data_IF_374539428554
#
_entry.id   IF_374539428554
#
_cell.length_a   1.000
_cell.length_b   1.000
_cell.length_c   1.000
_cell.angle_alpha   90.00
_cell.angle_beta   90.00
_cell.angle_gamma   90.00
#
_symmetry.space_group_name_H-M   'P 1'
#
loop_
_entity.id
_entity.type
_entity.pdbx_description
1 polymer ?
#
# COMPACT_ATOMS: atom_id res chain seq x y z
N UNK A 1 24.90 -18.47 33.40
CA UNK A 1 24.22 -17.51 32.68
C UNK A 1 22.66 -18.15 33.46
N UNK A 2 22.36 -17.34 34.14
CA UNK A 2 20.80 -17.62 34.94
C UNK A 2 19.65 -17.83 34.19
N UNK A 3 18.64 -18.61 34.48
CA UNK A 3 17.67 -19.13 33.84
C UNK A 3 16.94 -17.98 33.38
N UNK A 4 16.16 -17.03 33.71
CA UNK A 4 15.76 -16.10 33.38
C UNK A 4 16.18 -15.67 32.11
N UNK A 5 17.47 -15.18 32.71
CA UNK A 5 18.26 -14.40 31.18
C UNK A 5 18.76 -15.58 29.81
N UNK A 6 18.58 -16.75 30.22
CA UNK A 6 18.38 -17.90 29.17
C UNK A 6 17.23 -17.67 28.74
N UNK A 7 16.22 -17.22 28.76
CA UNK A 7 14.91 -17.10 28.72
C UNK A 7 14.54 -15.83 27.89
N UNK A 8 14.82 -15.13 28.20
CA UNK A 8 14.85 -13.45 27.91
C UNK A 8 15.60 -13.80 26.57
N UNK A 9 16.42 -13.69 26.78
CA UNK A 9 17.51 -13.87 24.99
C UNK A 9 17.19 -14.61 23.87
N UNK A 10 16.23 -15.99 24.58
CA UNK A 10 15.79 -16.67 23.15
C UNK A 10 14.58 -15.77 22.93
N UNK A 11 13.67 -15.37 23.58
CA UNK A 11 12.28 -14.74 23.27
C UNK A 11 13.11 -13.59 22.51
N UNK A 12 13.74 -12.58 22.53
CA UNK A 12 14.50 -11.93 21.88
C UNK A 12 15.44 -11.79 20.69
N UNK A 13 15.40 -13.31 20.67
CA UNK A 13 16.26 -14.01 18.77
C UNK A 13 15.67 -14.14 18.42
N UNK A 14 14.36 -14.59 19.02
CA UNK A 14 12.49 -14.80 18.51
C UNK A 14 12.30 -13.44 17.71
N UNK A 15 11.92 -12.92 18.51
CA UNK A 15 11.93 -11.35 18.26
C UNK A 15 12.48 -10.94 16.76
N UNK A 16 13.89 -10.77 17.05
CA UNK A 16 14.52 -10.82 15.59
C UNK A 16 14.69 -11.37 14.52
N UNK A 17 14.25 -12.64 14.88
CA UNK A 17 13.92 -13.31 13.20
C UNK A 17 12.67 -13.12 13.10
N UNK A 18 11.63 -13.10 13.64
CA UNK A 18 10.33 -12.19 13.14
C UNK A 18 10.53 -10.61 13.00
N UNK A 19 10.97 -10.05 13.16
CA UNK A 19 11.13 -8.54 12.41
C UNK A 19 12.16 -8.51 11.18
N UNK A 20 13.15 -9.35 11.20
CA UNK A 20 13.54 -9.63 10.25
C UNK A 20 12.73 -10.27 8.61
N UNK A 21 12.26 -11.13 9.30
CA UNK A 21 11.33 -11.73 8.02
C UNK A 21 10.11 -10.69 7.79
N UNK A 22 9.34 -9.76 8.95
CA UNK A 22 8.30 -9.08 8.27
C UNK A 22 9.04 -7.74 7.27
N UNK A 23 10.29 -7.29 7.89
CA UNK A 23 10.85 -6.94 6.87
C UNK A 23 11.40 -7.14 5.26
N UNK A 24 11.37 -8.72 5.37
CA UNK A 24 11.62 -9.19 4.11
C UNK A 24 10.44 -9.40 3.46
N UNK A 25 9.16 -9.85 4.03
CA UNK A 25 8.10 -9.82 3.68
C UNK A 25 7.30 -8.65 3.21
N UNK A 26 7.45 -7.64 3.69
CA UNK A 26 7.03 -5.89 3.03
C UNK A 26 8.03 -5.53 2.24
N UNK A 27 9.06 -5.73 1.83
CA UNK A 27 10.00 -5.66 0.49
C UNK A 27 9.50 -6.35 -0.45
N UNK A 28 9.23 -8.04 -0.38
CA UNK A 28 8.90 -8.69 -1.09
C UNK A 28 7.48 -8.37 -2.23
N UNK A 29 6.09 -7.91 -1.27
CA UNK A 29 5.15 -7.49 -1.31
C UNK A 29 4.95 -6.52 -1.79
N UNK A 30 5.85 -4.70 -1.43
CA UNK A 30 6.15 -3.91 -2.11
C UNK A 30 6.66 -4.29 -3.54
N UNK A 31 7.48 -4.84 -3.75
CA UNK A 31 8.67 -5.32 -5.15
C UNK A 31 7.38 -5.94 -5.77
N UNK A 32 6.53 -6.59 -5.79
CA UNK A 32 5.61 -7.37 -6.13
C UNK A 32 4.42 -6.42 -7.16
N UNK A 33 4.26 -5.40 -6.23
CA UNK A 33 2.63 -4.57 -6.50
C UNK A 33 3.39 -3.46 -7.71
N UNK A 34 4.83 -3.09 -7.35
CA UNK A 34 5.72 -2.29 -7.89
C UNK A 34 5.96 -2.70 -9.55
N UNK A 35 6.17 -4.63 -9.82
CA UNK A 35 6.10 -4.60 -11.10
C UNK A 35 4.52 -4.67 -11.88
N UNK A 36 3.67 -4.94 -10.95
CA UNK A 36 2.03 -5.12 -11.51
C UNK A 36 1.93 -3.87 -11.59
N UNK A 37 2.17 -2.90 -10.89
CA UNK A 37 1.64 -1.61 -11.69
C UNK A 37 2.36 -1.26 -12.97
N UNK A 38 3.93 -1.56 -13.11
CA UNK A 38 4.80 -1.25 -14.06
C UNK A 38 3.95 -1.84 -15.35
N UNK A 39 3.72 -3.34 -14.90
CA UNK A 39 3.18 -3.86 -16.11
C UNK A 39 1.80 -3.53 -16.79
N UNK A 40 1.35 -3.65 -15.94
CA UNK A 40 -0.52 -2.74 -16.41
C UNK A 40 -0.43 -0.93 -16.76
N UNK A 41 0.31 -0.38 -16.23
CA UNK A 41 0.88 0.84 -16.98
C UNK A 41 1.35 0.72 -18.40
N UNK A 42 1.94 0.13 -19.01
CA UNK A 42 2.72 -0.29 -20.18
C UNK A 42 1.74 -0.86 -20.80
N UNK A 43 0.92 -1.96 -20.48
CA UNK A 43 -0.17 -2.27 -21.12
C UNK A 43 -1.02 -1.60 -21.72
N UNK A 44 -1.49 -0.72 -20.89
CA UNK A 44 -2.61 0.90 -20.71
C UNK A 44 -1.61 1.38 -22.36
N UNK A 45 -0.84 1.91 -21.91
CA UNK A 45 0.04 3.00 -22.85
C UNK A 45 0.02 2.00 -23.89
N UNK A 46 0.25 0.97 -24.35
CA UNK A 46 0.88 0.49 -25.48
C UNK A 46 -0.42 -0.13 -26.23
N UNK A 47 -1.57 -0.41 -25.38
CA UNK A 47 -2.79 -0.61 -26.25
C UNK A 47 -3.57 0.70 -26.79
N UNK A 48 -3.28 1.76 -25.89
CA UNK A 48 -3.74 3.16 -26.78
C UNK A 48 -2.81 3.38 -27.81
N UNK A 49 -1.14 3.66 -27.76
CA UNK A 49 -0.77 3.38 -28.40
C UNK A 49 -0.90 2.89 -30.21
N UNK A 50 -1.47 1.54 -30.07
CA UNK A 50 -1.69 0.85 -31.30
C UNK A 50 -2.91 1.66 -31.42
N UNK A 51 -3.67 1.99 -30.94
CA UNK A 51 -5.39 2.64 -31.67
C UNK A 51 -5.01 3.55 -32.12
N UNK A 52 -3.85 5.05 -31.49
CA UNK A 52 -3.19 6.30 -31.97
C UNK A 52 -3.07 5.49 -32.99
N UNK A 53 -2.19 4.79 -33.48
CA UNK A 53 -1.45 4.93 -34.47
C UNK A 53 -2.61 4.62 -35.73
N UNK A 54 -3.35 3.27 -36.03
CA UNK A 54 -3.89 3.49 -36.64
C UNK A 54 -5.32 4.31 -36.68
N UNK A 55 -5.42 5.10 -35.89
CA UNK A 55 -6.25 6.54 -36.24
C UNK A 55 -5.17 7.47 -36.96
N UNK A 56 -3.87 7.48 -36.48
CA UNK A 56 -3.14 8.63 -37.60
C UNK A 56 -3.25 8.29 -38.72
N UNK A 57 -3.35 7.08 -39.26
CA UNK A 57 -2.88 6.02 -40.67
C UNK A 57 -4.83 6.94 -41.09
N UNK A 58 -5.58 6.72 -40.19
CA UNK A 58 -6.98 6.87 -40.74
C UNK A 58 -6.88 8.51 -41.43
N UNK A 59 -6.21 9.34 -40.16
CA UNK A 59 -6.14 11.03 -40.87
C UNK A 59 -5.48 11.00 -42.06
N UNK A 60 -4.28 10.41 -41.94
CA UNK A 60 -3.86 10.68 -43.29
C UNK A 60 -4.58 10.20 -44.46
N UNK A 61 -4.65 9.02 -44.59
CA UNK A 61 -5.42 8.81 -45.63
C UNK A 61 -7.35 10.24 -45.74
N UNK A 62 -7.48 10.50 -45.02
CA UNK A 62 -8.46 11.07 -44.75
C UNK A 62 -8.01 12.96 -45.52
N UNK A 63 -7.04 13.03 -45.02
CA UNK A 63 -6.35 14.22 -45.59
C UNK A 63 -6.12 14.15 -47.21
N UNK A 64 -5.23 12.93 -47.57
CA UNK A 64 -4.85 12.65 -48.85
C UNK A 64 -6.18 13.13 -50.23
N UNK A 65 -7.64 11.61 -49.23
CA UNK A 65 -8.18 12.22 -50.07
C UNK A 65 -9.28 13.03 -50.36
N UNK A 66 -9.34 14.06 -49.04
CA UNK A 66 -10.13 15.35 -49.35
C UNK A 66 -9.16 16.45 -50.20
N UNK A 67 -7.51 15.94 -50.24
CA UNK A 67 -7.05 17.09 -50.95
C UNK A 67 -6.75 16.76 -52.84
N UNK A 68 -6.82 15.60 -53.14
CA UNK A 68 -7.08 14.34 -54.36
C UNK A 68 -8.34 15.27 -54.69
N UNK A 69 -9.65 14.93 -54.08
CA UNK A 69 -10.90 15.78 -54.83
C UNK A 69 -11.28 17.21 -54.59
N UNK A 70 -10.33 18.06 -53.60
CA UNK A 70 -10.66 19.20 -54.25
C UNK A 70 -9.67 19.68 -55.26
N UNK A 71 -8.44 18.89 -55.70
CA UNK A 71 -8.11 19.09 -57.02
C UNK A 71 -8.60 18.68 -58.00
N UNK A 72 -9.82 17.48 -57.97
CA UNK A 72 -10.49 17.24 -59.41
C UNK A 72 -11.79 18.38 -59.20
N UNK A 73 -11.93 18.76 -58.37
CA UNK A 73 -12.61 19.98 -58.43
C UNK A 73 -12.71 21.20 -58.83
N UNK A 74 -11.31 21.75 -58.43
CA UNK A 74 -10.47 22.30 -59.28
C UNK A 74 -10.32 22.69 -60.60
N UNK A 75 -9.63 21.34 -61.30
CA UNK A 75 -10.02 20.96 -62.60
C UNK A 75 -10.85 21.30 -63.34
N UNK A 76 -12.04 20.45 -62.68
CA UNK A 76 -13.19 20.58 -63.12
C UNK A 76 -13.88 21.62 -63.60
N UNK A 77 -13.79 22.70 -62.14
CA UNK A 77 -14.08 24.29 -62.61
C UNK A 77 -13.02 25.15 -63.46
N UNK A 78 -11.93 24.61 -64.05
CA UNK A 78 -11.10 25.11 -65.24
C UNK A 78 -11.56 25.06 -66.35
N UNK A 79 -12.07 24.09 -66.57
CA UNK A 79 -12.81 23.43 -67.54
C UNK A 79 -13.93 23.97 -68.15
N UNK A 80 -15.05 23.94 -67.50
CA UNK A 80 -16.22 24.70 -67.13
C UNK A 80 -16.01 25.99 -67.29
N UNK A 81 -14.99 27.07 -67.09
CA UNK A 81 -15.11 28.39 -66.94
C UNK A 81 -14.82 28.22 -68.68
N UNK A 82 -13.60 27.71 -69.28
CA UNK A 82 -13.07 27.70 -70.59
C UNK A 82 -13.76 27.31 -71.65
N UNK A 83 -14.81 25.82 -71.69
CA UNK A 83 -15.29 25.35 -72.43
C UNK A 83 -16.70 25.29 -72.44
N UNK A 84 -17.39 26.30 -71.16
CA UNK A 84 -18.82 26.28 -71.10
C UNK A 84 -19.44 24.47 -70.46
N UNK A 85 -18.51 23.43 -70.37
CA UNK A 85 -18.84 21.95 -70.08
C UNK A 85 -19.57 21.83 -68.68
N UNK A 86 -20.74 21.73 -68.39
CA UNK A 86 -21.87 22.49 -67.82
C UNK A 86 -21.98 20.77 -67.16
N UNK A 87 -22.21 20.04 -67.68
CA UNK A 87 -22.80 18.55 -67.75
C UNK A 87 -21.14 17.64 -66.81
N UNK A 88 -19.78 17.94 -67.55
CA UNK A 88 -19.28 17.30 -66.76
C UNK A 88 -19.12 17.75 -65.03
N UNK A 89 -19.29 19.60 -65.11
CA UNK A 89 -19.08 19.84 -63.43
C UNK A 89 -20.23 19.84 -62.47
N UNK A 90 -21.39 19.24 -63.31
CA UNK A 90 -22.09 18.59 -62.41
C UNK A 90 -22.06 17.03 -62.36
N UNK A 91 -21.21 16.42 -62.36
CA UNK A 91 -20.87 15.08 -62.54
C UNK A 91 -19.99 15.36 -61.47
N UNK A 92 -19.09 16.08 -61.71
CA UNK A 92 -17.93 15.81 -60.34
C UNK A 92 -18.01 16.82 -59.15
N UNK A 93 -19.19 17.83 -59.15
CA UNK A 93 -19.71 17.75 -58.20
C UNK A 93 -20.33 17.00 -56.99
N UNK A 94 -20.95 16.48 -57.96
CA UNK A 94 -21.79 14.84 -57.42
C UNK A 94 -20.48 13.80 -56.63
N UNK A 95 -20.39 13.89 -57.34
CA UNK A 95 -18.96 12.00 -57.00
C UNK A 95 -18.07 13.58 -56.00
N UNK A 96 -17.51 14.35 -56.12
CA UNK A 96 -16.61 15.49 -54.80
C UNK A 96 -17.52 15.07 -53.41
N UNK A 97 -18.82 15.73 -54.02
CA UNK A 97 -20.27 15.30 -52.30
C UNK A 97 -20.19 13.79 -51.81
N UNK A 98 -19.99 12.68 -52.53
CA UNK A 98 -20.03 11.63 -52.20
C UNK A 98 -19.13 11.24 -51.83
N UNK A 99 -17.83 11.39 -52.20
CA UNK A 99 -16.45 10.89 -51.17
C UNK A 99 -16.59 11.99 -50.13
N UNK A 100 -16.79 13.37 -50.12
CA UNK A 100 -16.70 13.61 -49.00
C UNK A 100 -17.40 13.15 -47.83
N UNK A 101 -18.92 13.00 -48.66
CA UNK A 101 -19.72 11.97 -47.04
C UNK A 101 -18.82 10.52 -46.70
N UNK A 102 -18.04 10.27 -47.52
CA UNK A 102 -17.61 8.73 -46.98
C UNK A 102 -16.07 8.85 -46.45
N UNK A 103 -15.47 10.13 -46.58
CA UNK A 103 -14.34 10.59 -45.76
C UNK A 103 -15.07 11.53 -44.56
N UNK A 104 -16.16 11.51 -44.38
CA UNK A 104 -16.86 12.39 -43.11
C UNK A 104 -17.03 11.00 -42.49
N UNK A 105 -17.90 9.73 -42.74
CA UNK A 105 -17.91 8.68 -41.94
C UNK A 105 -16.62 7.73 -41.65
N UNK A 106 -15.69 7.96 -42.43
CA UNK A 106 -14.28 7.37 -41.59
C UNK A 106 -13.77 7.95 -40.77
N UNK A 107 -13.92 9.62 -41.12
CA UNK A 107 -13.63 10.30 -39.36
C UNK A 107 -14.32 10.42 -38.05
N UNK A 108 -15.96 9.96 -38.41
CA UNK A 108 -16.52 9.57 -37.32
C UNK A 108 -16.51 8.36 -36.88
N UNK A 109 -16.12 6.99 -37.50
CA UNK A 109 -15.79 6.21 -36.82
C UNK A 109 -14.01 6.03 -36.21
N UNK A 110 -12.86 6.85 -37.06
CA UNK A 110 -12.09 7.12 -36.27
C UNK A 110 -12.05 8.16 -34.45
N UNK A 111 -13.12 8.97 -34.99
CA UNK A 111 -13.40 9.54 -33.69
C UNK A 111 -14.12 8.89 -32.34
N UNK A 112 -14.89 7.85 -32.64
CA UNK A 112 -15.08 6.98 -31.83
C UNK A 112 -14.39 6.03 -31.37
N UNK A 113 -13.41 5.06 -32.49
CA UNK A 113 -12.32 4.45 -31.99
C UNK A 113 -10.91 5.09 -30.36
N UNK A 114 -11.46 6.52 -30.67
CA UNK A 114 -10.19 7.39 -30.17
C UNK A 114 -11.29 6.97 -28.30
N UNK A 115 -12.28 7.50 -28.44
CA UNK A 115 -13.19 7.51 -27.68
C UNK A 115 -13.55 6.40 -26.81
N UNK A 116 -13.85 5.25 -27.64
CA UNK A 116 -13.52 4.42 -26.90
C UNK A 116 -12.44 2.80 -26.83
N UNK A 117 -11.23 3.69 -26.78
CA UNK A 117 -10.24 3.57 -26.52
C UNK A 117 -9.63 4.49 -25.01
N UNK A 118 -9.85 5.28 -25.03
CA UNK A 118 -9.88 6.37 -23.68
C UNK A 118 -10.66 5.94 -22.52
N UNK A 119 -11.51 5.29 -23.21
CA UNK A 119 -12.93 5.18 -21.96
C UNK A 119 -13.08 3.64 -21.57
N UNK A 120 -11.86 2.74 -21.81
CA UNK A 120 -11.44 1.24 -21.62
C UNK A 120 -11.18 1.27 -20.50
N UNK A 121 -11.77 0.29 -19.53
CA UNK A 121 -11.05 0.03 -18.50
C UNK A 121 -9.91 -1.23 -18.21
N UNK A 122 -9.19 -1.13 -16.98
CA UNK A 122 -8.69 -0.38 -16.69
C UNK A 122 -8.22 1.03 -16.85
N UNK A 123 -8.55 2.09 -16.17
CA UNK A 123 -8.16 3.55 -16.61
C UNK A 123 -6.59 3.54 -15.81
N UNK A 124 -5.83 4.48 -15.69
CA UNK A 124 -4.63 5.15 -15.13
C UNK A 124 -4.90 4.99 -13.69
N UNK A 125 -6.03 5.74 -13.58
CA UNK A 125 -6.76 5.87 -11.68
C UNK A 125 -7.38 4.33 -11.10
N UNK A 126 -8.14 3.68 -12.51
CA UNK A 126 -8.74 2.63 -11.66
C UNK A 126 -6.96 1.37 -11.47
N UNK A 127 -6.09 1.48 -12.09
CA UNK A 127 -4.54 0.77 -11.58
C UNK A 127 -4.47 1.65 -10.43
N UNK A 128 -3.98 2.62 -10.01
CA UNK A 128 -3.46 3.47 -9.11
C UNK A 128 -5.01 3.00 -7.69
N UNK A 129 -5.91 2.74 -7.94
CA UNK A 129 -7.14 2.84 -6.84
C UNK A 129 -6.71 1.19 -6.32
N UNK A 130 -6.76 0.52 -7.52
CA UNK A 130 -6.62 -0.84 -7.16
C UNK A 130 -5.13 -1.31 -6.55
N UNK A 131 -3.98 -0.60 -7.01
CA UNK A 131 -2.70 -0.64 -5.96
C UNK A 131 -2.60 -0.04 -4.64
N UNK A 132 -3.66 0.89 -4.87
CA UNK A 132 -3.54 1.40 -2.73
C UNK A 132 -4.72 1.03 -2.46
N UNK A 133 -5.40 0.32 -2.81
CA UNK A 133 -6.56 -1.42 -2.08
C UNK A 133 -6.08 -2.03 -1.78
N UNK A 134 -4.70 -2.56 -2.64
CA UNK A 134 -4.26 -3.87 -2.60
C UNK A 134 -2.71 -3.63 -1.62
N UNK A 135 -2.43 -2.76 -1.55
CA UNK A 135 -1.39 -1.84 -0.49
C UNK A 135 -2.32 -1.55 1.13
N UNK A 136 -3.32 -1.20 0.96
CA UNK A 136 -4.32 -1.64 2.24
C UNK A 136 -4.54 -2.53 2.74
N UNK A 137 -4.62 -3.69 2.25
CA UNK A 137 -4.52 -4.99 2.67
C UNK A 137 -3.41 -5.78 2.77
N UNK A 138 -2.74 -5.44 2.22
CA UNK A 138 -1.14 -5.86 2.75
C UNK A 138 -1.02 -5.39 4.14
N UNK A 139 -0.80 -3.69 4.20
CA UNK A 139 -0.43 -3.03 5.56
C UNK A 139 -1.51 -4.05 6.63
N UNK A 140 -2.57 -4.45 6.68
CA UNK A 140 -3.34 -5.28 7.35
C UNK A 140 -2.56 -6.60 7.77
N UNK A 141 -2.01 -7.14 6.75
CA UNK A 141 -1.35 -8.37 7.19
C UNK A 141 0.15 -8.21 7.61
N UNK A 142 1.34 -6.81 7.77
CA UNK A 142 1.65 -6.27 8.31
C UNK A 142 1.81 -5.92 9.58
N UNK A 143 0.64 -5.30 9.42
CA UNK A 143 0.57 -5.40 11.30
C UNK A 143 0.06 -6.67 11.52
N UNK A 144 -0.45 -7.23 11.97
CA UNK A 144 -0.17 -8.52 12.50
C UNK A 144 1.02 -9.17 12.90
N UNK A 145 1.68 -9.24 12.13
CA UNK A 145 3.33 -9.96 12.38
C UNK A 145 3.60 -8.52 13.36
N UNK A 146 3.70 -7.72 12.94
CA UNK A 146 4.38 -6.63 14.13
C UNK A 146 3.98 -6.82 15.49
N UNK A 147 2.23 -7.29 15.53
CA UNK A 147 2.19 -7.59 16.91
C UNK A 147 2.82 -8.84 17.35
N UNK A 148 3.08 -9.88 16.77
CA UNK A 148 3.63 -10.71 16.70
C UNK A 148 4.85 -10.40 17.26
N UNK A 149 6.07 -9.51 17.46
CA UNK A 149 6.89 -9.43 17.71
C UNK A 149 6.56 -8.48 19.13
N UNK A 150 5.72 -7.46 19.20
CA UNK A 150 5.42 -7.20 20.19
C UNK A 150 5.40 -8.50 21.56
N UNK A 151 4.47 -8.97 21.31
CA UNK A 151 3.88 -9.81 21.92
C UNK A 151 5.36 -10.75 22.60
N UNK A 152 6.35 -11.18 21.38
CA UNK A 152 8.00 -12.10 22.00
C UNK A 152 8.22 -11.15 22.70
N UNK A 153 8.78 -9.61 22.16
CA UNK A 153 9.26 -8.89 23.65
C UNK A 153 8.48 -8.99 24.54
N UNK A 154 7.45 -8.79 24.99
CA UNK A 154 6.44 -8.74 26.49
C UNK A 154 6.73 -9.85 26.87
N UNK A 155 6.53 -11.09 26.05
CA UNK A 155 7.27 -12.20 26.97
C UNK A 155 8.49 -12.46 27.82
N UNK A 156 9.25 -11.23 27.56
CA UNK A 156 10.37 -11.18 27.97
C UNK A 156 10.34 -10.77 29.43
N UNK A 157 9.57 -9.72 29.26
CA UNK A 157 9.09 -8.49 30.75
C UNK A 157 8.11 -9.15 31.58
N UNK A 158 8.83 -9.83 32.48
CA UNK A 158 7.87 -9.65 34.06
C UNK A 158 8.22 -9.10 34.99
N UNK A 159 6.80 -8.27 35.13
CA UNK A 159 6.91 -7.38 35.91
C UNK A 159 7.28 -7.32 37.37
N UNK A 160 6.37 -8.42 37.82
CA UNK A 160 6.00 -8.70 38.80
C UNK A 160 7.81 -9.24 39.78
N UNK A 161 7.52 -9.21 41.08
CA UNK A 161 8.74 -9.64 41.55
C UNK A 161 8.53 -11.10 41.73
N UNK A 162 9.88 -12.01 41.75
CA UNK A 162 9.94 -13.00 41.81
C UNK A 162 9.57 -14.10 42.93
N UNK A 163 8.94 -15.10 42.93
CA UNK A 163 7.85 -15.66 44.26
C UNK A 163 8.74 -15.71 45.27
N UNK A 164 9.97 -16.50 44.87
CA UNK A 164 11.21 -16.48 46.19
C UNK A 164 11.64 -15.62 46.64
N UNK A 165 11.57 -14.44 46.20
CA UNK A 165 11.61 -12.41 46.76
C UNK A 165 10.47 -12.60 48.12
N UNK A 166 9.32 -13.11 47.32
CA UNK A 166 7.92 -12.77 48.10
C UNK A 166 7.71 -13.92 49.07
N UNK A 167 8.27 -15.04 49.34
CA UNK A 167 8.24 -16.11 50.28
C UNK A 167 9.10 -15.52 51.02
N UNK A 168 10.60 -15.23 50.66
CA UNK A 168 11.43 -14.06 51.61
C UNK A 168 10.91 -13.18 52.50
N UNK A 169 10.35 -12.57 52.00
CA UNK A 169 9.03 -11.71 52.66
C UNK A 169 8.99 -12.03 53.74
N UNK A 170 7.68 -12.92 53.40
CA UNK A 170 7.03 -13.59 54.31
C UNK A 170 7.92 -14.26 55.33
N UNK A 171 8.70 -15.11 55.03
CA UNK A 171 9.44 -15.57 56.25
C UNK A 171 10.35 -14.36 56.85
N UNK A 172 10.67 -13.48 56.63
CA UNK A 172 11.12 -12.73 57.65
C UNK A 172 10.38 -11.83 58.03
N UNK A 173 8.98 -11.98 57.68
CA UNK A 173 8.04 -11.08 58.94
C UNK A 173 7.48 -11.87 59.79
N UNK A 174 7.19 -13.14 58.82
CA UNK A 174 6.06 -14.20 59.92
C UNK A 174 7.11 -14.95 60.75
N UNK A 175 7.87 -15.14 60.94
CA UNK A 175 9.04 -16.31 61.73
C UNK A 175 9.65 -15.95 63.06
N UNK A 176 9.47 -14.69 63.57
CA UNK A 176 9.74 -14.20 64.83
C UNK A 176 10.74 -13.47 64.79
N UNK A 177 11.66 -13.07 63.80
CA UNK A 177 12.77 -12.08 63.52
C UNK A 177 12.79 -10.87 64.07
N UNK A 178 11.71 -10.65 64.15
CA UNK A 178 11.27 -9.01 65.44
C UNK A 178 11.94 -8.96 66.52
N UNK A 179 11.60 -10.50 66.74
CA UNK A 179 12.13 -10.82 68.31
C UNK A 179 13.29 -11.13 68.88
N UNK A 180 14.45 -11.68 67.82
CA UNK A 180 15.12 -11.63 67.30
C UNK A 180 16.06 -10.46 67.57
N UNK A 181 15.63 -9.41 66.43
CA UNK A 181 15.86 -7.85 66.56
C UNK A 181 15.89 -7.61 67.34
N UNK A 182 14.99 -7.81 68.49
CA UNK A 182 14.92 -7.07 70.31
C UNK A 182 15.94 -7.14 70.96
N UNK A 183 16.67 -8.48 70.23
CA UNK A 183 17.92 -8.88 71.66
C UNK A 183 17.37 -9.45 72.78
N UNK A 184 18.36 -8.79 73.83
CA UNK A 184 17.79 -9.03 75.45
C UNK A 184 16.74 -7.72 75.60
N UNK A 185 16.33 -7.21 75.29
CA UNK A 185 15.22 -6.05 75.34
C UNK A 185 14.28 -6.29 74.92
N UNK A 186 13.52 -7.03 75.24
CA UNK A 186 12.24 -7.74 74.62
C UNK A 186 10.84 -7.01 75.46
N UNK A 187 10.66 -5.81 75.61
CA UNK A 187 9.93 -4.90 75.97
C UNK A 187 8.69 -4.78 74.86
N UNK A 188 7.25 -4.96 75.11
CA UNK A 188 6.96 -4.72 74.03
C UNK A 188 6.87 -4.13 72.84
N UNK A 189 7.60 -2.36 73.11
CA UNK A 189 7.72 -1.31 72.44
C UNK A 189 8.61 -1.49 71.52
N UNK A 190 9.94 -2.45 72.12
CA UNK A 190 10.63 -2.35 71.20
C UNK A 190 10.61 -3.45 70.32
N UNK A 191 10.02 -4.82 70.37
CA UNK A 191 9.87 -5.48 69.92
C UNK A 191 9.08 -5.28 68.17
N UNK A 192 7.61 -4.31 68.60
CA UNK A 192 6.90 -3.53 67.57
C UNK A 192 7.68 -2.61 66.94
N UNK A 193 8.62 -2.02 67.60
CA UNK A 193 9.66 -1.39 66.65
C UNK A 193 10.54 -1.97 65.83
N UNK A 194 11.00 -3.07 66.04
CA UNK A 194 11.82 -3.88 65.24
C UNK A 194 11.01 -4.66 64.09
N UNK A 195 9.45 -4.93 64.22
CA UNK A 195 8.47 -5.46 63.58
C UNK A 195 8.56 -4.47 62.39
N UNK A 196 7.68 -3.00 62.88
CA UNK A 196 7.33 -2.17 61.96
C UNK A 196 8.63 -2.10 61.23
N UNK A 197 9.83 -1.97 61.93
CA UNK A 197 11.42 -1.83 60.87
C UNK A 197 11.69 -2.63 60.12
N UNK A 198 11.31 -4.16 60.37
CA UNK A 198 11.68 -5.05 59.43
C UNK A 198 9.99 -4.89 58.63
N UNK A 199 9.32 -4.75 58.51
CA UNK A 199 8.37 -4.27 57.34
C UNK A 199 8.44 -3.10 56.36
N UNK A 200 9.20 -2.59 56.99
CA UNK A 200 9.50 -1.01 56.09
C UNK A 200 10.35 -1.58 54.86
N UNK A 201 11.28 -2.58 55.83
CA UNK A 201 12.79 -2.98 54.87
C UNK A 201 12.57 -3.48 53.91
N UNK A 202 11.34 -4.73 53.99
CA UNK A 202 10.94 -5.87 52.96
C UNK A 202 10.20 -5.35 52.48
N UNK A 203 9.23 -4.00 52.47
CA UNK A 203 8.52 -3.22 51.46
C UNK A 203 6.73 -3.69 51.60
N UNK A 204 6.40 -4.36 52.66
CA UNK A 204 5.03 -4.81 52.96
C UNK A 204 4.36 -3.89 52.82
N UNK A 205 4.88 -2.16 53.95
CA UNK A 205 4.23 -1.48 54.15
C UNK A 205 4.08 -0.54 52.60
N UNK A 206 4.77 -0.97 51.60
CA UNK A 206 4.70 -0.41 49.97
C UNK A 206 3.23 -0.06 49.40
N UNK A 207 2.81 -0.82 50.12
CA UNK A 207 1.57 -1.20 48.74
C UNK A 207 0.45 -0.60 49.45
N UNK A 208 0.22 0.70 50.29
CA UNK A 208 -0.81 1.37 50.21
C UNK A 208 -0.97 2.69 50.21
N UNK A 209 0.23 2.89 49.02
CA UNK A 209 -0.23 4.07 48.17
C UNK A 209 0.14 4.14 46.70
N UNK A 210 -0.95 3.43 46.09
CA UNK A 210 -1.58 3.32 44.49
C UNK A 210 -2.88 3.67 44.45
#
# INVERSE_FOLDING_TARGET
MGRHERAAKTSLKEATALASGIIDTIRHDLRREEVRLEDEMRDRVESIQTILNEVSSIQDAIVAGASEVKRELDKAKKRLMKYGDRELMVTQIIGAATRLGELRILHLDSAKRIQGALARPPSAVDIIERMTTDLLKLSGSWESSAREIDEAIADVVDPNPPIEMIELARELNDNGYDLILAGDNRDPENIEKSRSKLNELTGENSENHS
#
